data_IF_425323255002
#
_entry.id   IF_425323255002
#
_cell.length_a   1.000
_cell.length_b   1.000
_cell.length_c   1.000
_cell.angle_alpha   90.00
_cell.angle_beta   90.00
_cell.angle_gamma   90.00
#
_symmetry.space_group_name_H-M   'P 1'
#
loop_
_entity.id
_entity.type
_entity.pdbx_description
1 polymer ?
#
# COMPACT_ATOMS: atom_id res chain seq x y z
N UNK A 1 -14.43 8.30 -4.97
CA UNK A 1 -13.80 7.63 -5.47
C UNK A 1 -14.87 6.12 -5.95
N UNK A 2 -15.25 5.77 -7.10
CA UNK A 2 -15.35 4.30 -7.07
C UNK A 2 -14.33 3.37 -7.05
N UNK A 3 -14.52 2.55 -6.29
CA UNK A 3 -13.34 1.40 -6.37
C UNK A 3 -14.07 0.45 -6.93
N UNK A 4 -13.00 -0.44 -7.97
CA UNK A 4 -13.05 -1.53 -8.53
C UNK A 4 -13.27 -2.40 -7.13
N UNK A 5 -14.56 -3.48 -8.11
CA UNK A 5 -15.04 -4.79 -7.15
C UNK A 5 -13.53 -5.19 -6.09
N UNK A 6 -13.54 -5.43 -5.01
CA UNK A 6 -12.91 -6.49 -3.90
C UNK A 6 -11.47 -5.92 -3.84
N UNK A 7 -11.21 -4.11 -4.20
CA UNK A 7 -10.24 -3.56 -3.63
C UNK A 7 -11.12 -3.08 -2.26
N UNK A 8 -9.85 -2.76 -0.81
CA UNK A 8 -10.26 -2.99 0.59
C UNK A 8 -9.35 -1.63 0.61
N UNK A 9 -9.32 -0.50 1.04
CA UNK A 9 -8.87 0.28 1.50
C UNK A 9 -9.38 1.14 3.07
N UNK A 10 -8.15 1.62 3.66
CA UNK A 10 -8.60 2.96 4.52
C UNK A 10 -8.47 3.82 3.87
N UNK A 11 -9.49 4.62 4.06
CA UNK A 11 -9.81 6.40 3.48
C UNK A 11 -9.43 7.63 4.96
N UNK A 12 -8.72 8.64 4.30
CA UNK A 12 -9.37 9.52 5.42
C UNK A 12 -9.05 10.88 4.45
N UNK A 13 -10.24 11.48 4.52
CA UNK A 13 -11.03 12.70 3.93
C UNK A 13 -9.92 13.33 2.44
N UNK A 14 -10.69 12.87 1.38
CA UNK A 14 -9.68 13.02 -0.01
C UNK A 14 -8.28 12.18 -0.06
N UNK A 15 -8.05 11.13 0.85
CA UNK A 15 -6.69 10.66 0.80
C UNK A 15 -6.61 9.15 1.02
N UNK A 16 -6.66 8.04 0.16
CA UNK A 16 -6.42 6.83 -0.26
C UNK A 16 -5.06 6.02 0.76
N UNK A 17 -5.43 6.43 2.15
CA UNK A 17 -3.98 5.83 3.33
C UNK A 17 -3.82 4.21 2.56
N UNK A 18 -4.23 3.57 3.11
CA UNK A 18 -3.67 2.14 2.89
C UNK A 18 -4.72 0.94 1.97
N UNK A 19 -3.73 0.18 1.38
CA UNK A 19 -4.85 -1.25 0.47
C UNK A 19 -4.76 -2.35 1.26
N UNK A 20 -5.84 -3.15 1.28
CA UNK A 20 -5.35 -4.54 2.05
C UNK A 20 -4.88 -5.21 0.59
N UNK A 21 -3.84 -6.00 0.80
CA UNK A 21 -3.01 -6.70 0.10
C UNK A 21 -3.04 -8.40 0.05
N UNK A 22 -4.56 -8.51 0.66
CA UNK A 22 -4.33 -10.07 1.32
C UNK A 22 -4.19 -10.51 2.61
N UNK A 23 -3.22 -9.80 3.24
CA UNK A 23 -2.56 -10.21 4.59
C UNK A 23 -2.24 -8.82 4.93
N UNK A 24 -2.37 -7.51 4.93
CA UNK A 24 -2.28 -6.60 5.91
C UNK A 24 -2.97 -5.35 5.01
N UNK A 25 -3.18 -4.20 5.49
CA UNK A 25 -3.10 -2.60 5.14
C UNK A 25 -1.98 -2.39 4.91
N UNK A 26 -1.13 -2.27 4.26
CA UNK A 26 -0.23 -1.20 3.91
C UNK A 26 1.06 -1.45 4.67
N UNK A 27 1.45 -1.10 5.68
CA UNK A 27 2.59 -1.64 6.76
C UNK A 27 1.95 -1.87 8.17
N UNK A 28 0.48 -1.93 7.88
CA UNK A 28 -0.28 -2.55 9.51
C UNK A 28 0.01 -4.28 9.62
N UNK A 29 0.70 -4.10 10.69
CA UNK A 29 0.82 -5.93 11.51
C UNK A 29 -0.56 -6.83 11.21
N UNK A 30 -0.32 -7.82 10.46
CA UNK A 30 -1.47 -8.75 9.73
C UNK A 30 -2.45 -8.92 11.12
N UNK A 31 -3.39 -8.07 11.54
CA UNK A 31 -3.92 -7.89 13.05
C UNK A 31 -5.63 -8.37 12.75
N UNK A 32 -5.74 -8.13 10.89
CA UNK A 32 -7.05 -7.73 10.43
C UNK A 32 -7.02 -8.95 9.67
N UNK A 33 -8.51 -10.02 9.47
CA UNK A 33 -8.62 -10.85 8.41
C UNK A 33 -10.12 -10.25 7.87
N UNK A 34 -10.27 -10.72 6.68
CA UNK A 34 -11.39 -10.53 5.89
C UNK A 34 -12.28 -11.62 6.63
N UNK A 35 -13.55 -11.13 6.43
CA UNK A 35 -14.86 -12.22 7.23
C UNK A 35 -14.74 -12.87 5.68
N UNK A 36 -15.51 -14.06 5.88
CA UNK A 36 -16.32 -14.88 5.47
C UNK A 36 -17.08 -14.47 4.22
N UNK A 37 -17.87 -13.23 4.40
CA UNK A 37 -18.82 -12.81 3.51
C UNK A 37 -18.60 -11.25 2.78
N UNK A 38 -16.95 -11.43 3.16
CA UNK A 38 -16.10 -9.83 2.51
C UNK A 38 -16.52 -8.94 2.91
N UNK A 39 -17.64 -8.65 3.78
CA UNK A 39 -18.24 -7.34 3.88
C UNK A 39 -17.71 -6.88 4.95
N UNK A 40 -16.49 -7.62 5.82
CA UNK A 40 -15.79 -6.58 6.82
C UNK A 40 -14.71 -7.47 7.10
N UNK A 41 -13.81 -6.37 8.15
CA UNK A 41 -12.90 -7.10 8.41
C UNK A 41 -13.12 -7.41 10.34
N UNK A 42 -12.20 -8.58 10.43
CA UNK A 42 -12.60 -8.48 12.21
C UNK A 42 -10.74 -8.57 12.74
N UNK A 43 -10.46 -8.22 13.65
CA UNK A 43 -9.03 -7.48 14.43
C UNK A 43 -8.77 -8.58 15.24
N UNK A 44 -8.33 -9.47 15.01
CA UNK A 44 -7.52 -10.73 15.93
C UNK A 44 -6.51 -10.28 17.50
N UNK A 45 -7.75 -10.33 18.74
CA UNK A 45 -6.97 -10.22 19.64
C UNK A 45 -6.59 -11.10 20.58
N UNK A 46 -5.55 -11.29 21.29
CA UNK A 46 -5.42 -12.26 22.29
C UNK A 46 -6.27 -12.08 23.10
N UNK A 47 -6.58 -13.69 23.60
CA UNK A 47 -7.06 -13.91 24.95
C UNK A 47 -6.96 -13.13 26.11
N UNK A 48 -8.06 -12.79 26.76
CA UNK A 48 -8.22 -11.65 27.57
C UNK A 48 -7.29 -10.61 27.43
N UNK A 49 -7.21 -9.66 26.09
CA UNK A 49 -6.76 -8.70 26.03
C UNK A 49 -7.92 -7.52 25.56
N UNK A 50 -8.36 -6.22 25.86
CA UNK A 50 -9.17 -5.51 25.12
C UNK A 50 -7.87 -4.77 23.78
N UNK A 51 -8.49 -4.99 22.51
CA UNK A 51 -7.93 -4.00 22.05
C UNK A 51 -8.29 -3.34 20.85
N UNK A 52 -8.44 -1.92 20.29
CA UNK A 52 -9.20 -1.23 19.33
C UNK A 52 -8.00 -0.14 18.92
N UNK A 53 -8.53 -0.02 17.48
CA UNK A 53 -8.11 0.26 16.22
C UNK A 53 -8.70 2.12 16.52
N UNK A 54 -7.97 2.82 16.69
CA UNK A 54 -8.85 4.66 16.69
C UNK A 54 -7.92 5.03 15.25
N UNK A 55 -8.42 6.20 15.11
CA UNK A 55 -8.22 6.98 14.16
C UNK A 55 -8.00 8.56 14.40
N UNK A 56 -7.19 9.17 14.16
CA UNK A 56 -6.81 11.01 14.47
C UNK A 56 -7.53 11.58 13.23
N UNK A 57 -8.12 12.80 13.68
CA UNK A 57 -8.82 13.61 12.58
C UNK A 57 -7.20 13.95 11.63
N UNK A 58 -6.37 13.78 11.74
CA UNK A 58 -4.99 13.99 10.88
C UNK A 58 -4.96 12.57 10.08
N UNK A 59 -5.79 11.47 10.00
CA UNK A 59 -5.77 10.07 9.80
C UNK A 59 -4.79 9.26 9.95
N UNK A 60 -4.46 9.44 11.13
CA UNK A 60 -3.28 8.45 11.63
C UNK A 60 -4.03 7.59 12.62
N UNK A 61 -3.66 6.30 12.47
CA UNK A 61 -4.04 5.43 13.20
C UNK A 61 -3.71 4.47 14.14
N UNK A 62 -4.16 3.86 15.34
CA UNK A 62 -3.44 3.52 16.40
C UNK A 62 -4.21 2.20 16.98
N UNK A 63 -3.15 1.23 16.90
CA UNK A 63 -3.86 0.50 18.12
C UNK A 63 -3.33 0.19 19.73
N UNK A 64 -4.43 0.38 20.05
CA UNK A 64 -4.31 0.72 21.47
C UNK A 64 -4.65 -0.91 21.62
N UNK A 65 -3.81 -1.17 23.28
CA UNK A 65 -4.67 -2.29 24.07
C UNK A 65 -4.46 -1.64 25.58
N UNK A 66 -5.77 -2.48 26.28
CA UNK A 66 -5.87 -2.28 27.59
C UNK A 66 -4.84 -2.42 28.00
N UNK A 67 -4.78 -2.07 29.44
CA UNK A 67 -3.55 -2.35 30.60
C UNK A 67 -4.70 -2.33 31.93
N UNK A 68 -4.63 -3.59 32.44
CA UNK A 68 -5.60 -3.92 33.52
C UNK A 68 -5.31 -3.20 34.88
N UNK A 69 -3.77 -3.46 34.87
CA UNK A 69 -3.05 -3.08 36.45
C UNK A 69 -3.26 -1.11 36.38
N UNK A 70 -3.47 -0.64 35.36
CA UNK A 70 -2.98 0.96 34.79
C UNK A 70 -4.47 1.33 34.44
N UNK A 71 -5.36 0.82 34.28
CA UNK A 71 -6.28 1.43 33.95
C UNK A 71 -6.41 2.59 32.91
N UNK A 72 -5.95 1.77 31.87
CA UNK A 72 -5.67 2.91 30.64
C UNK A 72 -5.59 2.10 29.13
N UNK A 73 -5.90 2.87 28.24
CA UNK A 73 -5.33 2.44 26.70
C UNK A 73 -4.31 2.90 26.29
N UNK A 74 -2.93 1.72 26.95
CA UNK A 74 -1.69 1.90 26.27
C UNK A 74 -1.45 1.97 24.70
N UNK A 75 -0.47 3.10 23.52
CA UNK A 75 -0.17 3.11 22.11
C UNK A 75 0.78 1.16 22.14
N UNK A 76 0.12 0.42 22.06
CA UNK A 76 0.65 -1.03 20.97
C UNK A 76 1.69 -0.61 19.66
N UNK A 77 0.92 -0.05 19.24
CA UNK A 77 1.59 0.85 17.51
C UNK A 77 1.00 1.56 17.45
N UNK A 78 1.47 2.85 17.09
CA UNK A 78 1.30 4.42 16.20
C UNK A 78 1.85 3.82 14.72
N UNK A 79 1.10 4.04 13.71
CA UNK A 79 1.67 4.05 12.52
C UNK A 79 3.02 5.24 12.56
N UNK A 80 3.76 5.01 12.14
CA UNK A 80 4.86 6.26 12.24
C UNK A 80 4.48 7.31 10.85
N UNK A 81 4.46 8.40 11.32
CA UNK A 81 4.60 9.60 10.09
C UNK A 81 6.09 9.90 9.97
N UNK A 82 6.62 8.72 9.18
CA UNK A 82 7.96 8.63 8.71
C UNK A 82 7.54 9.55 7.79
N UNK A 83 9.01 10.16 6.87
CA UNK A 83 9.10 11.46 6.03
C UNK A 83 8.12 10.64 4.70
N UNK A 84 8.14 9.65 4.57
CA UNK A 84 7.10 9.13 3.37
C UNK A 84 6.28 9.41 3.38
N UNK A 85 5.61 8.50 4.63
CA UNK A 85 3.72 8.44 4.98
C UNK A 85 3.55 10.03 4.70
N UNK A 86 4.32 11.15 5.06
CA UNK A 86 3.66 12.84 5.41
C UNK A 86 4.18 13.02 3.37
N UNK A 87 5.70 12.57 2.89
CA UNK A 87 5.81 13.05 1.58
C UNK A 87 5.31 12.92 0.55
N UNK A 88 4.02 11.88 0.49
CA UNK A 88 2.81 11.51 0.38
C UNK A 88 1.74 12.75 -0.37
N UNK A 89 1.36 13.52 1.49
CA UNK A 89 0.88 14.53 0.88
C UNK A 89 1.47 15.82 -0.23
N UNK A 90 2.47 16.00 0.33
CA UNK A 90 3.77 17.14 -0.26
C UNK A 90 4.31 16.44 -1.58
N UNK A 91 3.86 15.35 -1.99
CA UNK A 91 4.52 15.05 -2.98
C UNK A 91 6.06 14.79 -3.18
N UNK A 92 7.13 14.51 -2.22
CA UNK A 92 7.82 14.77 -1.61
C UNK A 92 8.79 13.64 -3.03
N UNK A 93 8.33 13.09 -3.45
CA UNK A 93 8.88 12.01 -4.68
C UNK A 93 8.03 12.03 -5.71
N UNK A 94 8.53 12.31 -6.87
CA UNK A 94 7.85 12.51 -8.38
C UNK A 94 7.38 10.78 -8.68
N UNK A 95 7.29 10.98 -10.16
CA UNK A 95 7.23 9.79 -11.01
C UNK A 95 7.91 8.75 -11.06
N UNK A 96 8.06 7.28 -10.78
CA UNK A 96 8.78 6.13 -11.10
C UNK A 96 10.08 6.33 -9.60
N UNK A 97 9.46 7.65 -8.95
CA UNK A 97 10.39 7.32 -7.63
C UNK A 97 9.78 6.28 -6.33
N UNK A 98 10.72 5.97 -5.68
CA UNK A 98 10.65 5.60 -4.38
C UNK A 98 11.08 6.09 -3.41
N UNK A 99 10.52 6.45 -2.25
CA UNK A 99 10.95 7.44 -1.31
C UNK A 99 11.85 6.08 -0.33
N UNK A 100 12.47 6.61 0.75
CA UNK A 100 12.90 5.72 1.88
C UNK A 100 12.57 6.44 2.77
N UNK A 101 13.15 5.85 4.13
CA UNK A 101 12.66 6.25 5.43
C UNK A 101 13.80 7.70 5.73
N UNK A 102 14.57 8.06 4.97
CA UNK A 102 15.50 8.97 5.48
C UNK A 102 14.91 10.16 4.48
N UNK A 103 13.77 10.54 4.16
CA UNK A 103 12.64 10.99 3.00
C UNK A 103 13.27 11.51 1.55
N UNK A 104 14.51 10.27 1.12
CA UNK A 104 15.46 10.92 0.20
C UNK A 104 14.49 9.91 -0.75
N UNK A 105 14.48 10.38 -1.87
CA UNK A 105 14.02 9.96 -3.03
C UNK A 105 14.85 9.26 -4.10
N UNK A 106 14.75 7.87 -4.53
CA UNK A 106 15.30 7.46 -5.42
C UNK A 106 15.17 6.62 -6.74
N UNK A 107 15.63 6.85 -8.18
CA UNK A 107 15.07 6.47 -9.15
C UNK A 107 15.41 4.53 -8.72
N UNK A 108 14.30 4.07 -9.30
CA UNK A 108 14.00 2.61 -9.95
C UNK A 108 15.00 2.10 -10.90
N UNK A 109 15.16 1.06 -10.52
CA UNK A 109 16.55 0.37 -11.85
C UNK A 109 15.39 0.10 -12.84
N UNK A 110 16.22 1.05 -14.30
CA UNK A 110 15.70 1.03 -15.35
C UNK A 110 15.59 2.53 -16.08
N UNK A 111 15.21 3.54 -14.60
CA UNK A 111 14.86 4.62 -15.05
C UNK A 111 15.84 5.69 -14.60
N UNK A 112 15.91 6.86 -14.82
CA UNK A 112 17.21 7.80 -14.62
C UNK A 112 16.34 9.42 -14.28
N UNK A 113 17.17 10.29 -13.24
CA UNK A 113 16.38 11.58 -13.04
C UNK A 113 16.13 12.06 -13.88
N UNK A 114 14.16 12.86 -13.69
CA UNK A 114 14.39 13.78 -14.70
C UNK A 114 15.09 15.22 -14.62
N UNK A 115 15.30 16.05 -15.04
CA UNK A 115 15.73 17.57 -14.61
C UNK A 115 14.69 18.38 -13.35
N UNK A 116 13.65 18.31 -13.80
CA UNK A 116 12.07 18.64 -13.85
C UNK A 116 12.09 17.93 -11.90
N UNK A 117 12.59 17.05 -11.56
CA UNK A 117 11.90 15.91 -10.36
C UNK A 117 11.30 14.71 -10.83
N UNK A 118 11.60 13.78 -9.91
CA UNK A 118 11.16 12.52 -10.59
C UNK A 118 11.86 11.62 -11.81
N UNK A 119 11.79 10.73 -11.66
CA UNK A 119 12.29 9.72 -12.68
C UNK A 119 11.76 9.39 -13.89
N UNK A 120 12.31 8.90 -14.70
CA UNK A 120 11.85 8.83 -16.53
C UNK A 120 12.63 7.09 -16.09
N UNK A 121 11.64 6.33 -17.65
CA UNK A 121 12.76 5.21 -18.31
C UNK A 121 14.25 5.85 -18.87
N UNK A 122 14.91 4.90 -18.88
CA UNK A 122 16.43 5.03 -19.83
C UNK A 122 15.71 4.73 -21.37
N UNK A 123 14.72 3.44 -21.60
CA UNK A 123 14.70 3.11 -22.84
C UNK A 123 13.20 3.11 -22.97
N UNK A 124 12.56 3.46 -24.50
CA UNK A 124 11.58 3.10 -24.71
C UNK A 124 11.01 1.67 -24.45
N UNK A 125 9.14 1.92 -24.13
CA UNK A 125 8.74 0.66 -23.98
C UNK A 125 8.22 -0.22 -25.21
N UNK A 126 8.76 -1.43 -25.46
CA UNK A 126 8.82 -2.34 -26.34
C UNK A 126 7.23 -2.82 -26.28
N UNK A 127 6.61 -3.41 -25.05
CA UNK A 127 4.81 -3.18 -24.48
C UNK A 127 4.93 -5.14 -24.40
N UNK A 128 4.86 -5.74 -25.70
CA UNK A 128 5.08 -7.10 -25.15
C UNK A 128 6.47 -8.01 -24.87
N UNK A 129 7.51 -7.09 -25.60
CA UNK A 129 9.14 -7.60 -24.88
C UNK A 129 9.42 -7.16 -24.23
N UNK A 130 8.67 -6.57 -22.96
CA UNK A 130 9.21 -5.53 -21.95
C UNK A 130 9.03 -6.51 -20.95
N UNK A 131 10.42 -6.64 -20.05
CA UNK A 131 10.97 -7.14 -18.85
C UNK A 131 10.43 -6.75 -17.55
N UNK A 132 10.30 -6.79 -16.32
CA UNK A 132 9.65 -6.07 -15.15
C UNK A 132 11.07 -6.62 -14.24
N UNK A 133 10.80 -5.59 -13.91
CA UNK A 133 12.26 -5.30 -12.51
C UNK A 133 11.44 -5.75 -11.40
N UNK A 134 11.63 -6.77 -10.20
CA UNK A 134 10.91 -7.10 -8.89
C UNK A 134 11.53 -6.10 -8.00
N UNK A 135 10.49 -5.27 -7.74
CA UNK A 135 10.69 -4.77 -6.50
C UNK A 135 10.03 -5.12 -5.10
N UNK A 136 10.95 -5.31 -4.04
CA UNK A 136 10.60 -5.69 -3.00
C UNK A 136 10.49 -4.86 -1.61
N UNK A 137 9.55 -5.06 -1.01
CA UNK A 137 9.42 -4.17 0.34
C UNK A 137 8.51 -2.93 0.05
N UNK A 138 7.88 -2.72 -0.74
CA UNK A 138 7.63 -1.79 -1.73
C UNK A 138 5.83 -1.27 -1.11
N UNK A 139 5.73 -0.44 -0.55
CA UNK A 139 3.75 0.08 -0.12
C UNK A 139 3.48 0.13 -1.60
N UNK A 140 2.49 -0.67 -2.19
CA UNK A 140 1.59 -0.18 -3.59
C UNK A 140 1.46 0.96 -3.96
N UNK A 141 1.51 1.48 -5.20
CA UNK A 141 0.76 2.88 -5.26
C UNK A 141 -1.05 2.85 -5.48
N UNK A 142 -1.30 3.99 -4.86
CA UNK A 142 -2.61 4.48 -4.92
C UNK A 142 -3.85 4.31 -6.12
N UNK A 143 -3.02 4.33 -7.23
CA UNK A 143 -3.64 3.68 -8.24
C UNK A 143 -3.60 2.49 -9.11
N UNK A 144 -3.45 1.73 -7.98
CA UNK A 144 -3.57 0.42 -8.97
C UNK A 144 -5.05 -0.01 -9.13
N UNK A 145 -4.95 -0.58 -9.95
CA UNK A 145 -6.63 -1.17 -10.68
C UNK A 145 -6.52 -2.43 -10.74
N UNK A 146 -7.50 -3.39 -10.23
CA UNK A 146 -7.38 -4.77 -9.91
C UNK A 146 -8.40 -5.33 -10.81
N UNK A 147 -7.50 -6.25 -11.75
CA UNK A 147 -7.70 -7.03 -13.00
C UNK A 147 -8.84 -8.28 -13.14
N UNK A 148 -10.40 -7.50 -13.44
CA UNK A 148 -10.88 -8.18 -13.40
C UNK A 148 -11.70 -9.86 -12.14
N UNK A 149 -11.29 -9.23 -10.66
CA UNK A 149 -12.78 -9.82 -9.68
C UNK A 149 -11.96 -11.01 -9.57
N UNK A 150 -10.93 -11.79 -9.72
CA UNK A 150 -10.31 -12.96 -9.83
C UNK A 150 -9.16 -12.76 -9.07
N UNK A 151 -8.76 -14.29 -8.40
CA UNK A 151 -7.09 -14.27 -7.92
C UNK A 151 -6.54 -14.45 -8.85
N UNK A 152 -6.02 -14.16 -9.30
CA UNK A 152 -4.44 -14.45 -9.90
C UNK A 152 -3.14 -14.82 -8.88
N UNK A 153 -2.67 -15.37 -10.25
CA UNK A 153 -1.41 -16.24 -9.96
C UNK A 153 0.03 -14.33 -10.21
N UNK A 154 0.95 -14.83 -10.04
CA UNK A 154 1.95 -13.08 -9.72
C UNK A 154 2.15 -13.72 -11.82
N UNK A 155 2.63 -14.89 -12.04
CA UNK A 155 2.87 -15.27 -13.49
C UNK A 155 1.44 -14.65 -14.78
N UNK A 156 0.24 -15.30 -13.71
CA UNK A 156 -0.52 -14.33 -14.59
C UNK A 156 -0.50 -13.40 -14.85
N UNK A 157 -0.71 -12.33 -13.93
CA UNK A 157 -0.36 -11.10 -13.33
C UNK A 157 0.67 -10.65 -14.20
N UNK A 158 1.82 -10.87 -14.82
CA UNK A 158 2.81 -10.63 -15.60
C UNK A 158 1.97 -10.97 -17.19
N UNK A 159 1.72 -12.40 -17.71
CA UNK A 159 0.80 -12.59 -18.68
C UNK A 159 -0.11 -11.24 -19.12
N UNK A 160 -0.89 -11.13 -18.21
CA UNK A 160 -1.84 -9.81 -18.51
C UNK A 160 -1.00 -8.24 -18.86
N UNK A 161 -0.44 -8.21 -17.90
CA UNK A 161 0.06 -7.14 -17.46
C UNK A 161 1.04 -6.59 -19.38
N UNK A 162 1.72 -8.13 -19.53
CA UNK A 162 2.64 -7.86 -21.02
C UNK A 162 1.69 -7.74 -21.87
N UNK A 163 0.10 -8.20 -22.14
CA UNK A 163 -0.25 -7.77 -23.05
C UNK A 163 -0.84 -6.75 -23.52
N UNK A 164 -0.99 -5.83 -21.88
CA UNK A 164 -1.42 -4.25 -22.21
C UNK A 164 -0.31 -3.85 -21.78
N UNK A 165 -0.16 -2.92 -23.28
CA UNK A 165 0.72 -2.15 -23.29
C UNK A 165 0.68 -0.82 -22.75
N UNK A 166 -0.72 -0.44 -21.83
CA UNK A 166 -0.31 0.51 -21.18
C UNK A 166 -0.32 0.23 -19.57
N UNK A 167 -0.25 -0.99 -19.12
CA UNK A 167 0.38 -1.33 -17.96
C UNK A 167 1.83 -1.20 -17.59
N UNK A 168 2.10 -0.53 -16.35
CA UNK A 168 3.49 -0.30 -16.14
C UNK A 168 4.32 -1.13 -15.16
N UNK A 169 3.08 -1.58 -14.43
CA UNK A 169 3.36 -2.51 -13.13
C UNK A 169 2.34 -3.55 -12.81
N UNK A 170 2.71 -5.02 -11.77
CA UNK A 170 1.46 -5.40 -11.61
C UNK A 170 2.20 -6.06 -9.99
N UNK A 171 1.41 -6.38 -9.16
CA UNK A 171 1.36 -7.09 -7.71
C UNK A 171 0.85 -8.21 -7.98
N UNK A 172 0.73 -8.96 -6.05
CA UNK A 172 -0.28 -9.79 -6.12
C UNK A 172 -1.27 -9.40 -6.38
N UNK A 173 -2.56 -10.57 -6.18
CA UNK A 173 -3.69 -9.97 -6.56
C UNK A 173 -3.93 -8.45 -7.28
N UNK A 174 -3.41 -8.83 -8.45
CA UNK A 174 -4.03 -7.97 -10.19
C UNK A 174 -5.13 -8.93 -10.21
#
# INVERSE_FOLDING_TARGET
>A
MNYPDGIFAIDVTNYRMDTWNGYRFGDLPPVFQLNDNADSFLMNTFPNSYSRLTMSPAGLYHIHTWVPGMNLWNVSLSMREDACYWGRFNKTCGPYSVCSKNASCHCIQGVTEKLEGGCIRRNAMKCNEDIFEKLQKMKLPEDGERINGSSYSVEECEKVCLKDCDCKSFARMC
#
